data_IF_830319807012
#
_entry.id   IF_830319807012
#
_cell.length_a   1.000
_cell.length_b   1.000
_cell.length_c   1.000
_cell.angle_alpha   90.00
_cell.angle_beta   90.00
_cell.angle_gamma   90.00
#
_symmetry.space_group_name_H-M   'P 1'
#
loop_
_entity.id
_entity.type
_entity.pdbx_description
1 polymer ?
#
# COMPACT_ATOMS: atom_id res chain seq x y z
N UNK A 1 -15.98 4.72 -10.84
CA UNK A 1 -16.31 3.44 -11.21
C UNK A 1 -15.94 2.48 -10.57
N UNK A 2 -16.68 1.39 -10.86
CA UNK A 2 -16.52 0.39 -9.76
C UNK A 2 -15.10 -0.25 -9.14
N UNK A 3 -13.98 -0.12 -10.33
CA UNK A 3 -12.67 -0.91 -10.59
C UNK A 3 -11.66 0.11 -9.92
N UNK A 4 -12.17 1.94 -9.83
CA UNK A 4 -11.19 2.94 -9.41
C UNK A 4 -11.25 2.63 -7.86
N UNK A 5 -10.49 1.71 -7.70
CA UNK A 5 -10.85 1.87 -5.95
C UNK A 5 -8.70 1.92 -5.47
N UNK A 6 -8.78 3.31 -4.96
CA UNK A 6 -7.43 3.03 -3.82
C UNK A 6 -7.19 2.98 -2.52
N UNK A 7 -6.25 2.31 -2.02
CA UNK A 7 -6.20 1.86 -0.34
C UNK A 7 -4.88 3.00 -0.24
N UNK A 8 -5.29 3.27 1.10
CA UNK A 8 -3.73 4.25 1.91
C UNK A 8 -3.95 3.94 3.46
N UNK A 9 -2.90 4.29 3.46
CA UNK A 9 -2.77 4.02 5.27
C UNK A 9 -1.24 4.92 5.72
N UNK A 10 -1.83 5.24 6.72
CA UNK A 10 -0.34 5.95 7.58
C UNK A 10 0.17 5.22 8.68
N UNK A 11 1.02 4.72 8.50
CA UNK A 11 2.00 4.67 9.35
C UNK A 11 1.03 3.05 9.57
N UNK A 12 1.37 2.37 10.69
CA UNK A 12 0.19 1.10 11.36
C UNK A 12 -1.14 0.92 10.08
N UNK A 13 -1.09 2.20 9.42
CA UNK A 13 -2.57 2.18 8.83
C UNK A 13 -2.07 1.63 7.47
N UNK A 14 -0.74 1.97 6.62
CA UNK A 14 -0.19 1.50 5.38
C UNK A 14 0.36 -0.07 6.03
N UNK A 15 0.44 -0.36 7.09
CA UNK A 15 0.34 -1.83 7.12
C UNK A 15 -0.65 -2.81 7.08
N UNK A 16 -1.63 -2.62 7.42
CA UNK A 16 -3.02 -2.79 7.29
C UNK A 16 -3.51 -2.95 5.45
N UNK A 17 -3.26 -1.86 5.24
CA UNK A 17 -3.72 -1.71 3.56
C UNK A 17 -2.79 -2.93 3.04
N UNK A 18 -1.30 -3.27 3.28
CA UNK A 18 -0.71 -3.62 2.57
C UNK A 18 -1.04 -5.26 2.92
N UNK A 19 -1.10 -5.43 4.36
CA UNK A 19 -1.69 -6.99 4.72
C UNK A 19 -3.11 -6.94 4.11
N UNK A 20 -4.42 -6.50 3.32
CA UNK A 20 -5.17 -6.73 2.76
C UNK A 20 -5.00 -6.96 1.31
N UNK A 21 -3.95 -6.44 0.37
CA UNK A 21 -3.48 -6.37 -0.89
C UNK A 21 -2.41 -7.61 -0.71
N UNK A 22 -1.85 -8.17 0.34
CA UNK A 22 -1.05 -9.50 0.06
C UNK A 22 -1.86 -10.50 0.45
N UNK A 23 -2.98 -10.68 1.49
CA UNK A 23 -3.37 -11.49 1.69
C UNK A 23 -4.95 -12.00 1.12
N UNK A 24 -5.37 -11.00 0.23
CA UNK A 24 -6.87 -10.59 0.05
C UNK A 24 -7.53 -11.99 -0.82
N UNK A 25 -6.57 -13.15 -1.42
CA UNK A 25 -7.51 -14.23 -1.96
C UNK A 25 -7.55 -15.48 -0.95
N UNK A 26 -7.02 -15.47 0.55
CA UNK A 26 -7.48 -15.59 2.02
C UNK A 26 -8.56 -15.61 2.71
N UNK A 27 -8.18 -14.03 2.87
CA UNK A 27 -9.08 -13.42 3.57
C UNK A 27 -10.53 -12.77 3.50
N UNK A 28 -11.08 -12.37 2.45
CA UNK A 28 -11.82 -11.89 1.82
C UNK A 28 -13.23 -12.68 2.11
N UNK A 29 -13.32 -14.16 2.22
CA UNK A 29 -14.41 -14.76 2.70
C UNK A 29 -14.84 -14.96 4.16
N UNK A 30 -14.00 -15.00 4.51
CA UNK A 30 -14.15 -14.85 6.39
C UNK A 30 -14.19 -16.96 6.52
N UNK A 31 -14.32 -17.22 6.06
CA UNK A 31 -13.40 -18.62 6.27
C UNK A 31 -12.49 -19.00 6.78
N UNK A 32 -11.68 -18.65 6.90
CA UNK A 32 -9.72 -18.25 7.44
C UNK A 32 -9.89 -18.14 8.50
N UNK A 33 -11.22 -17.03 9.10
CA UNK A 33 -11.28 -16.52 10.38
C UNK A 33 -12.68 -17.19 11.59
N UNK A 34 -13.48 -18.26 10.38
CA UNK A 34 -14.32 -18.89 11.21
C UNK A 34 -14.63 -20.06 10.09
N UNK A 35 -14.36 -21.22 10.75
CA UNK A 35 -14.70 -22.22 9.71
C UNK A 35 -16.68 -22.53 9.75
N UNK A 36 -17.29 -21.69 10.58
CA UNK A 36 -18.77 -22.07 10.12
C UNK A 36 -19.19 -20.99 9.40
N UNK A 37 -18.86 -19.80 8.98
CA UNK A 37 -18.83 -19.19 8.09
C UNK A 37 -19.36 -19.53 6.75
N UNK A 38 -20.23 -19.13 6.33
CA UNK A 38 -20.97 -19.38 5.07
C UNK A 38 -20.94 -17.99 4.08
N UNK A 39 -19.92 -18.06 3.40
CA UNK A 39 -19.81 -17.30 2.26
C UNK A 39 -21.58 -16.72 1.25
N UNK A 40 -21.84 -15.73 1.16
CA UNK A 40 -22.79 -15.37 0.45
C UNK A 40 -22.39 -14.71 -0.63
N UNK A 41 -23.06 -13.93 -1.70
CA UNK A 41 -22.84 -13.17 -2.98
C UNK A 41 -21.65 -11.97 -2.76
N UNK A 42 -21.57 -11.45 -1.53
CA UNK A 42 -20.84 -10.40 -1.40
C UNK A 42 -18.97 -11.07 -1.45
N UNK A 43 -19.24 -12.18 -1.25
CA UNK A 43 -17.82 -12.67 -1.21
C UNK A 43 -17.33 -12.70 -2.20
N UNK A 44 -18.36 -13.06 -3.42
CA UNK A 44 -17.60 -13.13 -4.56
C UNK A 44 -16.90 -12.03 -5.71
N UNK A 45 -17.08 -10.66 -4.52
CA UNK A 45 -16.89 -9.77 -5.03
C UNK A 45 -15.38 -9.46 -5.17
N UNK A 46 -14.14 -9.65 -6.48
CA UNK A 46 -12.81 -9.25 -5.87
C UNK A 46 -12.65 -7.83 -4.58
N UNK A 47 -11.94 -7.86 -3.78
CA UNK A 47 -11.55 -7.49 -2.78
C UNK A 47 -9.93 -6.77 -3.25
N UNK A 48 -9.89 -6.35 -4.72
CA UNK A 48 -8.63 -6.22 -5.22
C UNK A 48 -8.27 -4.19 -4.96
N UNK A 49 -7.37 -3.88 -5.18
CA UNK A 49 -7.41 -2.26 -5.55
C UNK A 49 -6.36 -1.69 -6.72
N UNK A 50 -6.79 -0.65 -7.29
CA UNK A 50 -6.05 -0.28 -8.40
C UNK A 50 -4.78 0.67 -7.95
N UNK A 51 -4.34 0.93 -6.86
CA UNK A 51 -3.45 1.72 -6.27
C UNK A 51 -3.86 2.03 -4.74
N UNK A 52 -2.39 1.77 -4.06
CA UNK A 52 -1.76 2.13 -2.83
C UNK A 52 -1.16 3.19 -2.65
N UNK A 53 -1.36 3.51 -1.27
CA UNK A 53 -0.67 5.15 -0.82
C UNK A 53 -0.55 4.49 0.55
N UNK A 54 1.29 4.52 0.51
CA UNK A 54 2.16 3.94 1.65
C UNK A 54 2.59 5.73 2.44
N UNK A 55 1.84 5.89 3.59
CA UNK A 55 2.43 6.97 3.68
C UNK A 55 2.85 7.34 5.55
N UNK A 56 4.55 7.63 5.07
CA UNK A 56 5.29 6.78 6.10
C UNK A 56 5.01 5.28 6.58
N UNK A 57 4.89 4.38 5.58
CA UNK A 57 4.68 2.79 6.12
C UNK A 57 5.19 2.18 4.71
N UNK A 58 5.56 0.83 4.70
CA UNK A 58 5.79 -0.09 3.70
C UNK A 58 5.26 -1.24 4.00
N UNK A 59 4.78 -2.35 2.83
CA UNK A 59 4.64 -3.64 3.01
C UNK A 59 5.11 -4.34 3.81
N UNK A 60 5.07 -5.12 5.04
CA UNK A 60 5.92 -5.67 5.86
C UNK A 60 4.27 -6.01 7.37
N UNK A 61 5.22 -6.15 8.43
CA UNK A 61 4.93 -5.73 9.79
C UNK A 61 5.49 -4.97 10.27
N UNK A 62 4.74 -4.17 11.29
CA UNK A 62 5.16 -3.02 12.28
C UNK A 62 6.61 -3.12 12.53
N UNK A 63 7.19 -1.96 11.84
CA UNK A 63 8.83 -1.88 12.17
C UNK A 63 9.54 -2.21 11.35
N UNK A 64 9.31 -3.26 10.62
CA UNK A 64 10.09 -4.24 9.98
C UNK A 64 9.32 -4.40 8.64
N UNK A 65 9.70 -3.43 7.22
CA UNK A 65 9.51 -3.52 6.17
C UNK A 65 10.08 -4.85 5.37
N UNK A 66 9.46 -5.64 4.61
CA UNK A 66 9.71 -6.62 3.38
C UNK A 66 10.51 -6.37 2.35
N UNK A 67 11.98 -6.79 2.26
CA UNK A 67 12.63 -6.60 1.16
C UNK A 67 12.24 -7.41 0.09
N UNK A 68 12.07 -8.95 0.42
CA UNK A 68 11.97 -10.45 -0.29
C UNK A 68 10.87 -9.85 -1.80
N UNK A 69 11.66 -9.81 -2.77
CA UNK A 69 10.57 -9.93 -3.80
C UNK A 69 9.44 -10.94 -4.19
N UNK A 70 9.94 -12.44 -3.77
CA UNK A 70 8.99 -13.56 -3.61
C UNK A 70 8.51 -13.42 -2.83
N UNK A 71 8.50 -12.67 -1.92
CA UNK A 71 7.17 -12.58 -1.10
C UNK A 71 6.47 -11.52 -1.04
N UNK A 72 6.77 -10.45 -1.66
CA UNK A 72 6.10 -9.49 -2.14
C UNK A 72 4.92 -9.76 -3.53
N UNK A 73 5.75 -10.62 -4.26
CA UNK A 73 4.99 -11.42 -5.51
C UNK A 73 3.84 -12.02 -5.01
N UNK A 74 3.43 -12.42 -3.69
CA UNK A 74 2.47 -13.43 -3.24
C UNK A 74 1.07 -12.81 -3.79
N UNK A 75 1.34 -11.28 -3.29
CA UNK A 75 0.15 -10.59 -3.26
C UNK A 75 0.08 -9.69 -4.74
N UNK A 76 -1.38 -9.42 -4.59
CA UNK A 76 -1.56 -8.17 -5.99
C UNK A 76 -1.32 -7.01 -5.82
N UNK A 77 -0.12 -6.59 -5.81
CA UNK A 77 0.41 -5.15 -5.23
C UNK A 77 0.38 -4.20 -6.59
N UNK A 78 -0.71 -3.13 -6.20
CA UNK A 78 -0.67 -2.19 -7.73
C UNK A 78 -0.05 -1.16 -7.24
N UNK A 79 0.14 -0.38 -8.69
CA UNK A 79 0.80 1.12 -8.57
C UNK A 79 1.11 1.56 -6.99
N UNK A 80 2.05 1.96 -6.68
CA UNK A 80 2.47 2.18 -5.27
C UNK A 80 2.79 3.11 -4.54
N UNK A 81 2.02 4.51 -3.98
CA UNK A 81 2.61 5.82 -3.97
C UNK A 81 3.41 5.96 -2.66
N UNK A 82 4.90 6.36 -2.49
CA UNK A 82 5.24 6.52 -1.20
C UNK A 82 5.61 8.00 -0.81
N UNK A 83 5.11 8.65 0.75
CA UNK A 83 5.76 9.63 1.16
C UNK A 83 6.16 9.72 2.27
N UNK A 84 7.49 10.15 2.62
CA UNK A 84 8.15 9.63 3.91
C UNK A 84 9.51 10.73 4.23
N UNK A 85 9.75 11.25 5.29
CA UNK A 85 10.62 12.57 5.87
C UNK A 85 11.82 11.62 5.86
N UNK A 86 12.78 12.27 5.22
CA UNK A 86 14.47 11.86 5.60
C UNK A 86 14.51 11.77 7.03
N UNK A 87 14.10 12.34 8.09
CA UNK A 87 14.40 12.02 9.60
C UNK A 87 13.75 11.24 10.64
N UNK A 88 12.83 10.52 9.78
CA UNK A 88 11.96 9.27 9.75
C UNK A 88 12.82 8.15 10.39
N UNK A 89 12.32 7.36 11.49
CA UNK A 89 13.32 6.40 11.71
C UNK A 89 13.49 5.27 10.76
N UNK A 90 12.39 5.12 9.92
CA UNK A 90 12.16 3.84 9.37
C UNK A 90 12.65 4.30 7.63
N UNK A 91 13.44 5.95 7.53
CA UNK A 91 13.33 5.93 6.07
C UNK A 91 14.76 5.88 5.14
N UNK A 92 15.51 4.67 5.87
CA UNK A 92 16.00 3.22 5.29
C UNK A 92 15.42 2.23 4.46
N UNK A 93 14.35 2.21 5.24
CA UNK A 93 13.52 1.06 4.84
C UNK A 93 12.59 1.40 3.31
N UNK A 94 11.99 2.45 3.96
CA UNK A 94 11.25 3.38 3.06
C UNK A 94 11.77 3.18 1.33
N UNK A 95 13.36 3.32 1.36
CA UNK A 95 14.61 4.24 0.16
C UNK A 95 14.58 2.81 -0.60
N UNK A 96 14.61 1.38 0.68
CA UNK A 96 14.88 0.33 -0.31
C UNK A 96 13.88 -0.57 -0.64
N UNK A 97 12.54 -0.63 0.21
CA UNK A 97 11.56 -0.67 -0.31
C UNK A 97 10.68 -0.53 -1.91
N UNK A 98 11.33 1.08 -1.85
CA UNK A 98 10.63 1.45 -3.02
C UNK A 98 11.49 0.86 -4.10
N UNK A 99 12.81 0.87 -3.67
CA UNK A 99 13.86 0.94 -5.28
C UNK A 99 13.49 -0.87 -5.18
N UNK A 100 13.17 -2.31 -4.41
CA UNK A 100 12.90 -3.04 -4.13
C UNK A 100 11.48 -3.01 -5.51
N UNK A 101 10.22 -2.67 -4.93
CA UNK A 101 9.20 -2.55 -5.79
C UNK A 101 9.11 -2.25 -7.21
N UNK A 102 10.23 -1.41 -7.15
CA UNK A 102 9.93 -0.71 -8.64
C UNK A 102 11.09 -1.74 -9.86
N UNK A 103 11.83 -2.37 -9.03
CA UNK A 103 12.58 -2.86 -9.43
C UNK A 103 11.75 -4.67 -10.10
N UNK A 104 10.46 -4.85 -9.72
CA UNK A 104 9.72 -5.97 -9.77
C UNK A 104 8.83 -5.46 -10.71
N UNK A 105 9.18 -4.22 -11.25
CA UNK A 105 7.79 -3.44 -12.69
C UNK A 105 6.95 -3.22 -12.33
N UNK A 106 6.85 -2.97 -10.45
CA UNK A 106 5.51 -2.38 -10.29
C UNK A 106 5.52 -0.72 -10.40
N UNK A 107 4.47 -0.07 -11.09
CA UNK A 107 4.42 1.34 -10.95
C UNK A 107 4.66 1.85 -9.72
N UNK A 108 5.58 2.70 -9.12
CA UNK A 108 6.11 3.16 -8.23
C UNK A 108 6.26 5.25 -8.29
N UNK A 109 6.00 5.95 -7.34
CA UNK A 109 6.01 7.27 -7.57
C UNK A 109 6.38 7.64 -5.90
N UNK A 110 7.34 8.66 -5.66
CA UNK A 110 7.33 9.30 -3.83
C UNK A 110 7.83 10.37 -4.26
N UNK A 111 7.42 10.57 -2.40
CA UNK A 111 7.46 12.36 -1.90
C UNK A 111 8.51 12.07 -0.91
N UNK A 112 9.63 12.45 -0.67
CA UNK A 112 10.86 12.76 0.19
C UNK A 112 10.45 14.40 0.99
N UNK A 113 10.45 14.24 2.24
CA UNK A 113 10.13 15.27 2.67
C UNK A 113 11.45 15.55 3.67
N UNK A 114 12.20 16.55 2.73
CA UNK A 114 13.51 17.05 3.35
C UNK A 114 13.72 17.89 4.84
N UNK A 115 13.92 16.82 6.20
CA UNK A 115 14.16 17.58 7.55
C UNK A 115 12.62 17.11 8.39
N UNK A 116 11.82 16.14 7.85
CA UNK A 116 10.17 15.73 8.30
C UNK A 116 10.52 14.55 8.91
N UNK A 117 9.91 14.46 10.17
CA UNK A 117 9.99 13.54 10.83
C UNK A 117 8.29 12.32 10.71
N UNK A 118 8.35 11.10 11.61
CA UNK A 118 7.36 9.96 11.20
C UNK A 118 6.04 10.79 11.57
N UNK A 119 4.81 10.99 11.10
CA UNK A 119 3.97 11.27 11.45
C UNK A 119 3.51 12.32 11.30
N UNK A 120 3.54 12.68 10.09
CA UNK A 120 3.20 14.16 9.71
C UNK A 120 1.53 14.52 9.13
N UNK A 121 1.22 13.41 9.47
CA UNK A 121 -0.38 13.74 8.34
C UNK A 121 -0.02 13.54 6.83
N UNK A 122 -1.01 15.20 7.05
CA UNK A 122 -1.51 15.80 5.54
C UNK A 122 -0.58 16.99 5.42
N UNK A 123 0.31 16.99 6.29
CA UNK A 123 1.44 18.37 5.78
C UNK A 123 2.10 17.99 5.43
N UNK A 124 3.14 18.90 4.62
CA UNK A 124 3.96 18.59 3.90
C UNK A 124 3.76 19.22 2.30
N UNK A 125 2.67 19.34 1.86
CA UNK A 125 1.78 19.78 0.63
C UNK A 125 1.86 18.44 -0.31
N UNK A 126 2.02 16.99 0.01
CA UNK A 126 2.13 15.79 -0.75
C UNK A 126 0.66 15.87 -1.24
N UNK A 127 -0.25 15.82 -0.78
CA UNK A 127 -1.59 15.58 -0.37
C UNK A 127 -2.25 16.18 -2.59
N UNK A 128 -2.07 16.95 -2.54
CA UNK A 128 -2.85 17.33 -3.62
C UNK A 128 -1.73 16.22 -4.99
N UNK A 129 -0.29 16.05 -4.63
CA UNK A 129 0.23 15.26 -5.93
C UNK A 129 -0.16 13.71 -5.28
N UNK A 130 -0.19 13.49 -4.53
CA UNK A 130 -1.27 11.73 -4.38
C UNK A 130 -2.42 11.93 -5.48
N UNK A 131 -3.53 13.05 -5.10
CA UNK A 131 -4.24 12.97 -5.68
C UNK A 131 -4.42 12.94 -7.58
N UNK A 132 -3.43 14.20 -7.90
CA UNK A 132 -2.53 14.23 -9.33
C UNK A 132 -2.46 12.37 -9.53
N UNK A 133 -1.81 12.06 -9.16
CA UNK A 133 -1.07 10.49 -9.37
C UNK A 133 -2.15 9.53 -9.43
N UNK A 134 -3.20 9.73 -8.65
CA UNK A 134 -4.34 8.83 -8.69
C UNK A 134 -4.78 8.88 -9.78
N UNK A 135 -5.40 10.36 -10.13
CA UNK A 135 -5.98 10.75 -11.10
C UNK A 135 -5.44 9.82 -13.03
N UNK A 136 -3.97 10.26 -12.43
CA UNK A 136 -3.32 9.17 -13.79
C UNK A 136 -3.53 8.14 -13.78
N UNK A 137 -3.43 7.27 -12.63
CA UNK A 137 -3.80 5.33 -12.00
C UNK A 137 -4.82 5.35 -13.02
N UNK A 138 -6.15 6.19 -12.68
CA UNK A 138 -7.51 5.44 -12.86
C UNK A 138 -7.37 6.35 -14.44
N UNK A 139 -7.09 6.78 -14.84
CA UNK A 139 -6.87 7.21 -16.77
C UNK A 139 -6.59 5.94 -17.29
N UNK A 140 -5.12 5.25 -16.76
CA UNK A 140 -4.49 4.00 -17.80
C UNK A 140 -5.68 2.85 -17.80
N UNK A 141 -6.59 3.05 -16.62
CA UNK A 141 -7.59 1.54 -16.87
C UNK A 141 -8.39 1.75 -17.85
#
# INVERSE_FOLDING_TARGET
>A
EPDDIAVMGFSAGGIQAGEFLMHYDEDVNGTALDSSYVPDELDQIPAHASADGMIYSFYGRLSVGNMDPDWLSEGDLPPTFYVYGTEDPFYDQFEEQYDVIRNMGIQTSRIVLSGWPHGFGSDGGWVKQYAEWLEEIFKQE
#
